data_IF_297821922470
#
_entry.id   IF_297821922470
#
_cell.length_a   1.000
_cell.length_b   1.000
_cell.length_c   1.000
_cell.angle_alpha   90.00
_cell.angle_beta   90.00
_cell.angle_gamma   90.00
#
_symmetry.space_group_name_H-M   'P 1'
#
loop_
_entity.id
_entity.type
_entity.pdbx_description
1 polymer ?
#
# COMPACT_ATOMS: atom_id res chain seq x y z
N UNK A 1 24.21 -7.90 -7.67
CA UNK A 1 22.46 -8.23 -7.37
C UNK A 1 22.02 -8.59 -6.02
N UNK A 2 21.57 -7.89 -5.84
CA UNK A 2 20.60 -7.36 -4.52
C UNK A 2 19.75 -8.36 -3.82
N UNK A 3 19.25 -9.45 -2.82
CA UNK A 3 18.53 -10.01 -2.58
C UNK A 3 16.98 -9.50 -2.47
N UNK A 4 16.87 -8.09 -2.45
CA UNK A 4 15.70 -7.51 -2.53
C UNK A 4 15.76 -6.72 -4.05
N UNK A 5 15.00 -7.40 -4.97
CA UNK A 5 15.08 -6.66 -6.41
C UNK A 5 13.35 -6.20 -6.60
N UNK A 6 12.66 -6.19 -5.92
CA UNK A 6 11.32 -5.98 -5.97
C UNK A 6 10.22 -6.08 -4.81
N UNK A 7 10.12 -4.04 -4.70
CA UNK A 7 9.64 -3.61 -3.42
C UNK A 7 8.34 -3.20 -3.51
N UNK A 8 7.04 -4.00 -2.79
CA UNK A 8 6.16 -3.43 -3.60
C UNK A 8 5.10 -2.75 -1.99
N UNK A 9 4.99 -1.80 -2.35
CA UNK A 9 4.07 -0.94 -0.98
C UNK A 9 2.62 -1.42 -0.93
N UNK A 10 1.86 -1.39 0.29
CA UNK A 10 0.14 -1.45 0.27
C UNK A 10 0.19 -0.04 0.80
N UNK A 11 -0.63 0.59 -0.59
CA UNK A 11 -1.29 1.98 -0.08
C UNK A 11 -2.60 1.66 0.45
N UNK A 12 -3.09 2.23 0.72
CA UNK A 12 -4.43 2.44 1.93
C UNK A 12 -5.26 4.02 0.40
N UNK A 13 -4.14 4.79 0.39
CA UNK A 13 -4.41 6.10 -0.55
C UNK A 13 -4.88 6.88 -0.15
N UNK A 14 -5.07 6.95 1.37
CA UNK A 14 -5.89 8.27 1.99
C UNK A 14 -5.21 9.63 2.12
N UNK A 15 -4.22 9.47 1.67
CA UNK A 15 -2.95 10.54 1.84
C UNK A 15 -2.24 11.22 2.81
N UNK A 16 -2.13 10.01 3.74
CA UNK A 16 -1.36 10.20 5.39
C UNK A 16 -0.29 9.08 5.13
N UNK A 17 0.10 8.52 3.82
CA UNK A 17 1.73 8.05 3.46
C UNK A 17 2.49 8.17 2.86
N UNK A 18 2.90 9.87 3.34
CA UNK A 18 4.17 10.15 3.03
C UNK A 18 5.15 9.60 3.08
N UNK A 19 5.56 9.45 4.43
CA UNK A 19 6.53 8.79 4.77
C UNK A 19 6.92 7.49 5.18
N UNK A 20 5.54 6.89 4.26
CA UNK A 20 5.56 5.17 4.15
C UNK A 20 6.11 5.47 2.61
N UNK A 21 5.78 5.98 1.70
CA UNK A 21 6.37 6.41 -0.04
C UNK A 21 7.77 6.34 0.18
N UNK A 22 7.88 7.70 1.19
CA UNK A 22 9.25 8.14 1.12
C UNK A 22 10.46 6.62 2.07
N UNK A 23 9.93 6.20 2.80
CA UNK A 23 10.88 4.97 3.37
C UNK A 23 11.43 3.95 2.30
N UNK A 24 10.36 3.31 1.61
CA UNK A 24 10.19 2.77 1.02
C UNK A 24 11.50 2.97 -0.45
N UNK A 25 10.93 4.28 -0.99
CA UNK A 25 11.61 4.83 -2.13
C UNK A 25 13.45 4.79 -1.55
N UNK A 26 13.49 5.56 -0.44
CA UNK A 26 14.83 5.37 0.08
C UNK A 26 15.80 3.73 -0.01
N UNK A 27 14.96 3.04 0.64
CA UNK A 27 15.10 1.63 0.48
C UNK A 27 15.61 1.37 -0.37
N UNK A 28 14.53 1.35 -2.11
CA UNK A 28 14.79 0.83 -3.12
C UNK A 28 15.88 1.56 -3.95
N UNK A 29 15.90 3.04 -3.71
CA UNK A 29 17.09 3.47 -3.93
C UNK A 29 18.40 2.79 -3.54
N UNK A 30 18.56 2.69 -2.23
CA UNK A 30 19.88 1.47 -1.34
C UNK A 30 19.61 0.48 -2.09
N UNK A 31 19.08 -0.54 -2.31
CA UNK A 31 18.81 -1.36 -2.57
C UNK A 31 19.07 -2.24 -4.20
N UNK A 32 18.84 -0.94 -4.97
CA UNK A 32 18.56 -0.71 -6.39
C UNK A 32 17.54 -2.19 -6.83
N UNK A 33 15.80 -1.64 -5.96
CA UNK A 33 15.11 -2.12 -6.02
C UNK A 33 14.07 -1.53 -7.11
N UNK A 34 13.36 -2.61 -7.72
CA UNK A 34 11.97 -1.47 -8.18
C UNK A 34 10.80 -1.41 -7.54
N UNK A 35 10.44 -0.54 -7.62
CA UNK A 35 8.74 -0.43 -6.23
C UNK A 35 7.64 -0.72 -7.76
N UNK A 36 6.95 -1.29 -6.55
CA UNK A 36 5.57 -1.57 -7.28
C UNK A 36 4.73 -0.93 -6.13
N UNK A 37 3.35 -0.34 -6.39
CA UNK A 37 2.07 0.20 -5.22
C UNK A 37 1.09 -0.70 -5.56
N UNK A 38 0.58 -1.33 -4.91
CA UNK A 38 -0.66 -1.71 -4.66
C UNK A 38 -1.75 -1.26 -4.08
N UNK A 39 -3.06 -1.32 -4.31
CA UNK A 39 -4.27 -0.54 -3.70
C UNK A 39 -5.03 -1.18 -3.91
N UNK A 40 -6.09 -1.89 -2.99
CA UNK A 40 -6.92 -2.97 -3.27
C UNK A 40 -8.65 -1.63 -2.68
N UNK A 41 -9.10 -1.50 -3.77
CA UNK A 41 -10.34 -1.40 -4.08
C UNK A 41 -11.38 -1.69 -3.26
N UNK A 42 -12.44 -1.61 -2.61
CA UNK A 42 -13.41 -2.42 -2.25
C UNK A 42 -14.44 -2.34 -3.18
N UNK A 43 -15.16 -3.45 -3.42
CA UNK A 43 -16.02 -4.55 -4.45
C UNK A 43 -17.34 -3.16 -4.97
N UNK A 44 -17.18 -2.55 -3.84
CA UNK A 44 -18.79 -1.82 -4.08
C UNK A 44 -18.27 -0.20 -4.47
N UNK A 45 -16.39 0.19 -4.27
CA UNK A 45 -15.88 1.42 -4.81
C UNK A 45 -16.35 1.92 -5.81
N UNK A 46 -16.80 2.64 -6.21
CA UNK A 46 -17.67 3.54 -7.60
C UNK A 46 -18.90 3.70 -7.76
N UNK A 47 -19.56 2.45 -7.15
CA UNK A 47 -20.54 1.81 -7.30
C UNK A 47 -21.91 2.91 -7.26
N UNK A 48 -22.85 3.16 -7.59
CA UNK A 48 -23.77 3.67 -7.59
C UNK A 48 -25.07 3.12 -6.67
N UNK A 49 -25.08 3.55 -5.55
CA UNK A 49 -25.92 3.13 -4.09
C UNK A 49 -26.91 4.10 -3.54
N UNK A 50 -27.99 3.70 -4.20
CA UNK A 50 -29.27 4.19 -3.49
C UNK A 50 -29.27 4.70 -1.75
N UNK A 51 -28.23 4.09 -1.02
CA UNK A 51 -28.26 3.89 -0.21
C UNK A 51 -27.08 4.99 0.78
N UNK A 52 -26.64 5.67 0.08
CA UNK A 52 -25.42 6.72 0.27
C UNK A 52 -24.05 6.46 0.35
N UNK A 53 -23.09 6.30 0.23
CA UNK A 53 -21.61 6.15 0.14
C UNK A 53 -20.87 4.47 -0.22
N UNK A 54 -21.16 4.69 -1.46
CA UNK A 54 -20.28 3.52 -1.84
C UNK A 54 -18.32 3.83 -1.42
N UNK A 55 -17.50 3.37 -1.06
CA UNK A 55 -16.47 4.23 -0.77
C UNK A 55 -15.73 4.99 -2.39
N UNK A 56 -14.93 5.43 -2.02
CA UNK A 56 -14.46 5.97 -3.32
C UNK A 56 -13.51 5.13 -4.10
N UNK A 57 -13.78 5.27 -5.51
CA UNK A 57 -13.05 4.68 -6.22
C UNK A 57 -11.38 5.08 -6.27
N UNK A 58 -10.15 4.70 -5.80
CA UNK A 58 -9.19 5.27 -6.67
C UNK A 58 -8.53 4.49 -7.76
N UNK A 59 -8.07 5.35 -8.47
CA UNK A 59 -7.64 5.53 -9.88
C UNK A 59 -5.96 5.47 -9.99
N UNK A 60 -5.33 4.61 -10.85
CA UNK A 60 -3.78 5.20 -11.09
C UNK A 60 -3.25 6.54 -10.98
N UNK A 61 -4.53 7.33 -11.38
CA UNK A 61 -3.83 8.40 -11.46
C UNK A 61 -4.21 9.35 -10.19
N UNK A 62 -4.70 9.03 -9.59
CA UNK A 62 -5.33 9.48 -8.08
C UNK A 62 -3.81 9.37 -7.18
N UNK A 63 -3.44 7.73 -7.19
CA UNK A 63 -2.12 7.41 -6.75
C UNK A 63 -0.78 8.20 -7.23
N UNK A 64 -1.13 8.34 -8.72
CA UNK A 64 0.22 9.31 -9.14
C UNK A 64 0.50 10.67 -8.75
N UNK A 65 -0.88 11.54 -8.59
CA UNK A 65 -0.68 12.56 -8.06
C UNK A 65 -0.56 12.74 -6.41
N UNK A 66 -0.46 11.48 -5.63
CA UNK A 66 0.14 11.70 -4.49
C UNK A 66 1.28 11.58 -4.11
N UNK A 67 1.50 10.67 -4.99
CA UNK A 67 3.36 10.29 -5.33
C UNK A 67 3.83 11.94 -5.46
N UNK A 68 3.12 13.16 -6.48
CA UNK A 68 3.32 13.74 -6.34
C UNK A 68 3.25 14.93 -5.35
N UNK A 69 2.51 14.75 -4.66
CA UNK A 69 2.28 15.87 -3.79
C UNK A 69 3.34 15.46 -2.76
N UNK A 70 3.64 14.26 -2.58
CA UNK A 70 4.93 13.85 -1.73
C UNK A 70 6.09 14.37 -1.97
N UNK A 71 6.41 15.06 -3.27
CA UNK A 71 7.85 15.16 -3.83
C UNK A 71 8.45 14.18 -4.17
N UNK A 72 8.00 13.11 -4.94
CA UNK A 72 8.83 12.09 -5.48
C UNK A 72 8.17 11.67 -6.97
N UNK A 73 8.14 12.93 -7.46
CA UNK A 73 7.39 12.66 -8.95
C UNK A 73 8.36 11.78 -9.56
N UNK A 74 9.88 11.71 -9.13
CA UNK A 74 11.03 11.33 -9.93
C UNK A 74 10.90 9.49 -10.15
N UNK A 75 10.06 9.48 -9.22
CA UNK A 75 9.71 7.91 -8.97
C UNK A 75 8.97 7.59 -10.35
N UNK A 76 7.78 8.13 -10.88
CA UNK A 76 6.97 7.76 -11.60
C UNK A 76 6.98 6.77 -13.08
N UNK A 77 8.28 7.26 -13.44
CA UNK A 77 8.32 6.63 -14.66
C UNK A 77 9.01 4.80 -14.82
N UNK A 78 9.27 4.82 -13.82
CA UNK A 78 9.24 2.94 -13.25
C UNK A 78 8.95 2.56 -12.26
N UNK A 79 7.59 3.16 -11.66
CA UNK A 79 6.88 2.57 -10.84
C UNK A 79 5.93 2.21 -11.59
N UNK A 80 5.29 0.33 -11.28
CA UNK A 80 4.12 -0.04 -11.13
C UNK A 80 2.98 0.08 -10.47
N UNK A 81 2.50 0.26 -10.81
CA UNK A 81 0.78 0.29 -10.14
C UNK A 81 -0.51 -0.48 -10.15
N UNK A 82 -1.05 -1.32 -9.30
CA UNK A 82 -1.09 -2.31 -9.50
C UNK A 82 -2.64 -1.93 -8.29
N UNK A 83 -3.64 -1.64 -9.31
CA UNK A 83 -5.21 -1.70 -8.51
C UNK A 83 -5.76 -3.09 -8.75
N UNK A 84 -6.58 -3.40 -7.39
CA UNK A 84 -7.23 -4.50 -7.21
C UNK A 84 -8.13 -4.32 -6.97
N UNK A 85 -9.45 -5.15 -6.63
CA UNK A 85 -10.11 -5.43 -5.45
C UNK A 85 -11.04 -6.17 -5.09
N UNK A 86 -11.26 -6.16 -3.68
CA UNK A 86 -11.56 -7.75 -2.97
C UNK A 86 -12.04 -6.84 -1.58
N UNK A 87 -13.21 -8.45 -1.01
CA UNK A 87 -13.31 -8.03 0.51
C UNK A 87 -12.39 -8.07 1.54
N UNK A 88 -11.53 -9.14 1.31
CA UNK A 88 -10.51 -9.44 1.75
C UNK A 88 -9.15 -8.40 1.35
N UNK A 89 -8.82 -7.78 2.14
CA UNK A 89 -7.22 -6.97 2.04
C UNK A 89 -6.05 -7.77 1.81
N UNK A 90 -6.62 -8.56 2.87
CA UNK A 90 -4.82 -9.10 2.64
C UNK A 90 -4.92 -10.30 1.70
N UNK A 91 -6.00 -10.97 1.41
CA UNK A 91 -5.72 -12.31 0.35
C UNK A 91 -5.48 -11.22 -0.70
N UNK A 92 -6.18 -10.38 -1.22
CA UNK A 92 -5.66 -9.32 -2.28
C UNK A 92 -4.68 -8.94 -2.28
N UNK A 93 -3.73 -8.58 -1.73
CA UNK A 93 -2.74 -8.18 -1.77
C UNK A 93 -1.46 -9.40 -1.77
N UNK A 94 -1.89 -10.35 -0.99
CA UNK A 94 -1.37 -12.05 -0.93
C UNK A 94 -1.24 -12.35 -2.56
N UNK A 95 -2.56 -11.86 -3.07
CA UNK A 95 -1.91 -12.72 -4.35
C UNK A 95 -1.74 -11.95 -5.47
N UNK A 96 -0.64 -10.84 -4.87
CA UNK A 96 0.32 -9.71 -5.91
C UNK A 96 1.47 -10.41 -5.52
N UNK A 97 1.76 -10.89 -4.64
CA UNK A 97 3.23 -11.24 -3.76
C UNK A 97 3.79 -12.18 -4.58
N UNK A 98 3.70 -12.86 -5.71
CA UNK A 98 4.73 -13.76 -6.62
C UNK A 98 5.60 -13.24 -7.12
N UNK A 99 6.71 -12.92 -6.18
CA UNK A 99 8.31 -12.44 -7.05
C UNK A 99 8.54 -11.17 -6.39
N UNK A 100 7.77 -10.79 -5.28
CA UNK A 100 7.72 -9.81 -4.47
C UNK A 100 9.17 -10.06 -3.50
N UNK A 101 9.36 -9.36 -2.74
CA UNK A 101 10.97 -9.91 -1.82
C UNK A 101 10.71 -9.05 -0.75
N UNK A 102 10.20 -7.83 -0.43
CA UNK A 102 9.52 -7.20 0.40
C UNK A 102 8.06 -6.00 0.59
N UNK A 103 7.39 -6.98 1.45
CA UNK A 103 6.11 -5.75 1.62
C UNK A 103 6.45 -4.41 2.27
N UNK A 104 5.89 -3.07 2.20
CA UNK A 104 6.04 -2.21 2.75
C UNK A 104 4.48 -1.90 2.94
N UNK A 105 4.69 -1.40 4.63
CA UNK A 105 3.01 -0.79 5.17
C UNK A 105 2.82 0.36 5.76
N UNK A 106 2.17 1.04 5.87
CA UNK A 106 2.23 1.89 6.78
C UNK A 106 1.31 1.62 7.86
N UNK A 107 1.16 1.98 9.28
CA UNK A 107 0.79 1.63 10.47
C UNK A 107 0.49 3.47 11.02
N UNK A 108 -0.82 3.32 11.58
CA UNK A 108 -1.37 4.73 12.23
C UNK A 108 -0.80 4.31 13.43
N UNK A 109 -0.48 4.99 14.61
CA UNK A 109 -0.38 4.67 15.54
C UNK A 109 -1.19 5.67 16.19
N UNK A 110 -2.37 4.46 17.31
CA UNK A 110 -3.29 4.95 17.75
C UNK A 110 -3.34 4.95 19.52
N UNK A 111 -4.34 4.99 20.07
CA UNK A 111 -4.50 5.21 21.11
C UNK A 111 -4.52 3.53 22.13
N UNK A 112 -4.02 3.25 22.88
CA UNK A 112 -4.48 1.32 23.38
C UNK A 112 -5.46 1.26 22.98
N UNK A 113 -6.98 2.09 23.67
CA UNK A 113 -8.37 1.49 23.39
C UNK A 113 -8.61 1.60 22.25
N UNK A 114 -7.87 2.36 20.65
CA UNK A 114 -8.14 2.00 19.48
C UNK A 114 -7.56 1.09 18.89
N UNK A 115 -6.37 0.58 19.44
CA UNK A 115 -5.30 -0.24 18.71
C UNK A 115 -6.08 -2.02 18.85
N UNK A 116 -6.70 -2.20 19.59
CA UNK A 116 -7.66 -3.38 19.78
C UNK A 116 -8.50 -3.67 18.88
N UNK A 117 -8.68 -2.37 18.47
CA UNK A 117 -9.91 -2.61 17.32
C UNK A 117 -9.48 -2.38 16.02
N UNK A 118 -8.63 -1.58 15.51
CA UNK A 118 -7.94 -1.39 14.15
C UNK A 118 -6.70 -2.26 13.86
N UNK A 119 -6.04 -2.89 14.71
CA UNK A 119 -4.98 -3.88 14.22
C UNK A 119 -5.56 -5.39 13.02
N UNK A 120 -7.03 -5.19 12.99
CA UNK A 120 -7.13 -6.46 12.43
C UNK A 120 -6.39 -6.33 10.93
N UNK A 121 -5.82 -5.28 10.38
CA UNK A 121 -5.43 -5.82 8.57
C UNK A 121 -4.36 -6.05 8.64
N UNK A 122 -3.83 -5.16 9.36
CA UNK A 122 -2.10 -5.26 9.60
C UNK A 122 -2.20 -6.60 10.14
N UNK A 123 -2.37 -7.40 11.19
CA UNK A 123 -2.60 -8.89 11.83
C UNK A 123 -2.44 -9.82 10.61
N UNK A 124 -3.62 -9.59 9.61
CA UNK A 124 -4.04 -10.63 8.64
C UNK A 124 -3.32 -10.42 7.60
N UNK A 125 -2.42 -9.20 7.27
CA UNK A 125 -1.32 -9.45 6.33
C UNK A 125 -0.50 -10.10 6.71
N UNK A 126 0.41 -9.77 8.05
CA UNK A 126 1.36 -10.55 8.55
C UNK A 126 1.22 -11.74 8.23
N UNK A 127 0.27 -12.37 8.50
CA UNK A 127 -0.37 -14.01 8.93
C UNK A 127 -0.61 -14.90 7.43
N UNK A 128 -0.78 -13.94 6.58
CA UNK A 128 -0.41 -14.75 5.10
C UNK A 128 0.70 -14.23 4.05
N UNK A 129 1.08 -13.34 4.27
CA UNK A 129 2.31 -12.86 3.42
C UNK A 129 3.20 -13.42 3.87
N UNK A 130 4.25 -14.31 2.92
CA UNK A 130 5.19 -14.97 2.68
C UNK A 130 6.83 -14.04 3.03
N UNK A 131 6.40 -13.12 2.23
CA UNK A 131 8.05 -12.20 1.90
C UNK A 131 7.96 -11.43 3.21
N UNK A 132 9.00 -10.89 3.79
CA UNK A 132 9.47 -9.81 5.03
C UNK A 132 8.73 -9.06 4.78
N UNK A 133 8.16 -8.27 5.44
CA UNK A 133 7.08 -7.13 5.95
C UNK A 133 8.11 -6.10 6.56
N UNK A 134 7.99 -4.62 5.98
CA UNK A 134 8.67 -3.38 7.13
C UNK A 134 7.32 -2.56 7.34
N UNK A 135 7.01 -2.60 8.31
CA UNK A 135 5.98 -1.65 9.08
C UNK A 135 6.36 -0.43 9.12
N UNK A 136 5.71 0.95 8.37
CA UNK A 136 6.38 2.33 8.48
C UNK A 136 5.15 2.73 9.58
N UNK A 137 5.63 3.15 10.55
CA UNK A 137 4.43 4.37 11.08
C UNK A 137 4.27 5.73 10.27
N UNK A 138 2.81 5.89 10.19
CA UNK A 138 1.88 6.95 9.20
C UNK A 138 2.18 8.25 9.51
N UNK A 139 1.85 9.30 9.43
CA UNK A 139 1.85 10.54 10.00
C UNK A 139 0.88 11.00 10.73
#
# INVERSE_FOLDING_TARGET
MGKYQNIMIALEADGSEKSVVEHAVLLAEQLQSKLSIIHVNDLHAGSMSMMMDSPKKITADMIREQVIDYGLEHILDELDIILTKGENIAKSIESHCQGVDMLVLGHRRMSKLMANITDSIDEGITNIIACPVLVVQKD
#
